data_IF_486435096364
#
_entry.id   IF_486435096364
#
_cell.length_a   1.000
_cell.length_b   1.000
_cell.length_c   1.000
_cell.angle_alpha   90.00
_cell.angle_beta   90.00
_cell.angle_gamma   90.00
#
_symmetry.space_group_name_H-M   'P 1'
#
loop_
_entity.id
_entity.type
_entity.pdbx_description
1 polymer ?
#
# COMPACT_ATOMS: atom_id res chain seq x y z
N UNK A 1 -3.01 -7.15 26.40
CA UNK A 1 -3.47 -5.87 25.77
C UNK A 1 -3.03 -5.60 24.08
N UNK A 2 -3.44 -5.19 23.16
CA UNK A 2 -2.69 -5.04 21.75
C UNK A 2 -3.53 -3.34 21.63
N UNK A 3 -2.50 -2.98 21.81
CA UNK A 3 -2.50 -1.20 21.28
C UNK A 3 -2.31 -0.56 20.29
N UNK A 4 -2.22 -1.75 19.32
CA UNK A 4 -2.40 -1.52 18.07
C UNK A 4 -3.04 -0.54 17.22
N UNK A 5 -4.36 -0.62 17.51
CA UNK A 5 -5.42 0.25 17.54
C UNK A 5 -4.96 1.50 17.43
N UNK A 6 -4.64 1.95 18.77
CA UNK A 6 -4.23 3.33 18.98
C UNK A 6 -3.24 3.93 18.42
N UNK A 7 -2.38 3.38 17.58
CA UNK A 7 -0.80 3.97 17.20
C UNK A 7 -1.26 4.89 15.66
N UNK A 8 -0.94 6.06 15.91
CA UNK A 8 -0.88 7.11 14.90
C UNK A 8 0.29 7.09 14.12
N UNK A 9 0.48 7.65 12.59
CA UNK A 9 1.40 8.16 12.13
C UNK A 9 2.67 8.74 12.93
N UNK A 10 3.75 8.87 13.23
CA UNK A 10 4.53 7.99 12.32
C UNK A 10 4.86 6.86 13.13
N UNK A 11 4.14 6.18 14.36
CA UNK A 11 4.46 5.41 15.33
C UNK A 11 4.18 3.74 14.05
N UNK A 12 5.04 3.14 14.80
CA UNK A 12 5.04 1.68 14.41
C UNK A 12 4.10 0.92 15.17
N UNK A 13 3.65 -0.02 14.53
CA UNK A 13 2.77 -1.33 15.15
C UNK A 13 3.59 -2.21 15.93
N UNK A 14 3.28 -2.49 16.78
CA UNK A 14 4.38 -3.52 17.71
C UNK A 14 3.94 -4.80 17.27
N UNK A 15 4.67 -4.97 16.39
CA UNK A 15 4.04 -6.90 16.16
C UNK A 15 5.08 -7.62 16.65
N UNK A 16 6.48 -6.83 16.81
CA UNK A 16 7.62 -8.34 17.11
C UNK A 16 7.14 -9.56 18.27
N UNK A 17 6.23 -8.91 19.36
CA UNK A 17 6.52 -10.17 20.23
C UNK A 17 5.43 -10.50 20.34
N UNK A 18 4.33 -10.41 18.99
CA UNK A 18 3.31 -11.27 19.14
C UNK A 18 3.06 -12.71 18.35
N UNK A 19 2.46 -14.03 18.52
CA UNK A 19 2.56 -15.06 18.25
C UNK A 19 1.62 -14.79 16.75
N UNK A 20 1.65 -15.69 15.43
CA UNK A 20 1.68 -15.53 14.29
C UNK A 20 0.11 -15.36 14.32
N UNK A 21 -1.01 -15.73 15.35
CA UNK A 21 -2.28 -15.80 15.56
C UNK A 21 -2.75 -13.88 16.54
N UNK A 22 -2.39 -13.93 17.13
CA UNK A 22 -2.40 -12.27 17.64
C UNK A 22 -2.03 -11.76 16.92
N UNK A 23 -0.88 -11.44 16.17
CA UNK A 23 -0.22 -10.68 15.09
C UNK A 23 -1.72 -10.05 13.74
N UNK A 24 -2.07 -11.39 13.30
CA UNK A 24 -3.22 -11.26 12.31
C UNK A 24 -4.55 -10.90 12.93
N UNK A 25 -4.80 -11.11 13.77
CA UNK A 25 -6.14 -10.73 14.67
C UNK A 25 -5.54 -8.99 14.90
N UNK A 26 -4.86 -8.11 15.56
CA UNK A 26 -4.06 -7.26 15.21
C UNK A 26 -3.94 -6.71 14.05
N UNK A 27 -3.30 -7.05 12.93
CA UNK A 27 -3.55 -6.81 11.69
C UNK A 27 -4.80 -6.41 10.93
N UNK A 28 -5.83 -7.31 11.12
CA UNK A 28 -6.87 -7.52 11.07
C UNK A 28 -7.94 -6.24 11.71
N UNK A 29 -7.68 -6.09 12.57
CA UNK A 29 -8.47 -5.02 13.52
C UNK A 29 -8.31 -3.85 13.43
N UNK A 30 -7.25 -3.58 12.80
CA UNK A 30 -6.41 -2.03 12.32
C UNK A 30 -6.73 -1.92 10.89
N UNK A 31 -6.76 -2.82 9.70
CA UNK A 31 -7.10 -2.60 8.68
C UNK A 31 -8.74 -2.88 8.93
N UNK A 32 -9.42 -2.92 9.52
CA UNK A 32 -11.04 -3.20 10.03
C UNK A 32 -11.14 -1.48 10.37
N UNK A 33 -10.60 -1.41 10.63
CA UNK A 33 -10.76 0.21 11.62
C UNK A 33 -10.54 1.39 10.23
N UNK A 34 -9.80 1.08 9.51
CA UNK A 34 -9.21 2.11 8.54
C UNK A 34 -9.31 1.55 6.83
N UNK A 35 -9.73 0.89 6.46
CA UNK A 35 -10.34 0.59 5.48
C UNK A 35 -11.52 -0.39 4.89
N UNK A 36 -12.01 -1.21 5.58
CA UNK A 36 -13.30 -2.58 5.52
C UNK A 36 -14.38 -1.83 5.75
N UNK A 37 -13.87 -1.15 7.01
CA UNK A 37 -15.57 -0.73 7.94
C UNK A 37 -15.29 0.59 7.91
N UNK A 38 -14.19 1.65 7.34
CA UNK A 38 -14.40 2.91 6.80
C UNK A 38 -15.07 3.44 5.57
N UNK A 39 -16.62 3.98 5.94
CA UNK A 39 -16.97 4.90 4.49
C UNK A 39 -16.50 6.11 3.92
N UNK A 40 -15.79 6.62 4.29
CA UNK A 40 -14.92 7.64 3.90
C UNK A 40 -14.02 7.57 3.17
N UNK A 41 -13.09 6.26 3.11
CA UNK A 41 -12.04 5.76 2.65
C UNK A 41 -12.19 6.26 0.84
N UNK A 42 -11.12 7.36 0.90
CA UNK A 42 -11.64 7.88 -0.81
C UNK A 42 -9.80 8.78 -0.32
N UNK A 43 -9.40 8.93 -1.85
CA UNK A 43 -8.52 9.69 -2.23
C UNK A 43 -9.03 10.41 -3.44
N UNK A 44 -8.72 11.84 -2.66
CA UNK A 44 -9.31 13.42 -3.46
C UNK A 44 -10.44 13.18 -4.39
N UNK A 45 -11.82 12.44 -3.85
CA UNK A 45 -12.96 12.41 -4.08
C UNK A 45 -13.38 11.04 -4.97
N UNK A 46 -12.46 10.34 -4.85
CA UNK A 46 -12.39 8.89 -5.80
C UNK A 46 -12.45 7.75 -4.41
N UNK A 47 -13.44 6.94 -4.84
CA UNK A 47 -13.02 5.89 -3.47
C UNK A 47 -12.31 4.83 -3.86
N UNK A 48 -11.65 4.30 -3.00
CA UNK A 48 -11.05 3.32 -3.11
C UNK A 48 -11.65 1.87 -2.91
N UNK A 49 -11.63 1.25 -3.80
CA UNK A 49 -12.04 -0.06 -4.01
C UNK A 49 -10.68 -1.42 -4.15
N UNK A 50 -11.07 -2.48 -3.32
CA UNK A 50 -10.26 -3.55 -3.46
C UNK A 50 -10.19 -4.14 -4.95
N UNK A 51 -8.82 -4.72 -4.95
CA UNK A 51 -8.46 -5.74 -6.55
C UNK A 51 -9.97 -6.81 -6.72
N UNK A 52 -10.79 -6.77 -7.47
CA UNK A 52 -11.18 -8.20 -7.73
C UNK A 52 -10.00 -8.93 -8.24
N UNK A 53 -10.08 -10.56 -7.94
CA UNK A 53 -8.98 -11.38 -8.72
C UNK A 53 -10.42 -12.80 -9.15
N UNK A 54 -10.54 -13.33 -9.91
CA UNK A 54 -11.19 -14.10 -10.53
C UNK A 54 -12.75 -14.57 -9.68
N UNK A 55 -13.19 -13.30 -10.00
CA UNK A 55 -14.65 -12.81 -9.42
C UNK A 55 -15.33 -13.02 -8.28
N UNK A 56 -13.80 -13.15 -7.23
CA UNK A 56 -14.50 -12.90 -5.85
C UNK A 56 -13.76 -11.60 -5.67
N UNK A 57 -14.33 -10.83 -4.42
CA UNK A 57 -13.88 -9.81 -3.97
C UNK A 57 -13.59 -10.35 -2.55
N UNK A 58 -12.39 -9.82 -2.14
CA UNK A 58 -11.67 -10.16 -0.76
C UNK A 58 -10.39 -9.28 -0.82
N UNK A 59 -11.38 -8.66 0.23
CA UNK A 59 -10.39 -7.84 1.65
C UNK A 59 -9.84 -8.05 2.69
N UNK A 60 -9.76 -9.54 2.43
CA UNK A 60 -8.43 -10.38 2.96
C UNK A 60 -7.41 -10.70 1.87
N UNK A 61 -7.55 -10.43 0.68
CA UNK A 61 -6.39 -10.63 -0.54
C UNK A 61 -5.77 -8.85 -0.75
N UNK A 62 -6.57 -8.20 -0.52
CA UNK A 62 -5.97 -6.68 -0.28
C UNK A 62 -5.15 -6.62 1.28
N UNK A 63 -5.57 -7.08 2.71
CA UNK A 63 -5.18 -7.35 3.62
C UNK A 63 -3.77 -7.61 3.23
N UNK A 64 -3.38 -9.43 2.77
CA UNK A 64 -2.32 -10.07 2.08
C UNK A 64 -1.18 -9.15 1.54
N UNK A 65 -1.78 -8.34 0.51
CA UNK A 65 -0.98 -7.66 -0.49
C UNK A 65 -0.50 -6.48 0.25
N UNK A 66 -1.37 -6.16 1.42
CA UNK A 66 -1.03 -4.74 2.24
C UNK A 66 0.49 -5.37 3.31
N UNK A 67 0.14 -6.71 3.76
CA UNK A 67 1.16 -7.59 4.87
C UNK A 67 2.50 -8.02 4.53
N UNK A 68 2.05 -8.91 2.98
CA UNK A 68 3.09 -9.46 2.90
C UNK A 68 4.23 -9.16 1.45
N UNK A 69 4.98 -9.37 1.20
CA UNK A 69 6.26 -9.54 -0.26
C UNK A 69 5.70 -10.77 -0.86
N UNK A 70 6.20 -10.46 -2.31
CA UNK A 70 6.57 -11.95 -3.10
C UNK A 70 7.84 -12.49 -3.02
N UNK A 71 7.94 -13.41 -2.48
CA UNK A 71 8.81 -14.87 -2.34
C UNK A 71 10.08 -14.20 -4.01
N UNK A 72 10.95 -14.04 -3.80
CA UNK A 72 12.23 -14.14 -4.68
C UNK A 72 13.27 -15.32 -3.98
N UNK A 73 13.89 -15.31 -5.43
CA UNK A 73 15.17 -16.94 -5.24
C UNK A 73 16.11 -15.98 -5.12
N UNK A 74 17.35 -17.00 -4.74
CA UNK A 74 18.48 -16.64 -4.49
C UNK A 74 19.18 -15.52 -5.63
N UNK A 75 18.31 -15.69 -6.85
CA UNK A 75 18.71 -14.98 -8.58
C UNK A 75 17.79 -13.97 -8.32
N UNK A 76 16.92 -13.18 -7.48
CA UNK A 76 16.24 -12.44 -7.36
C UNK A 76 14.71 -12.57 -8.41
N UNK A 77 14.58 -13.52 -8.76
CA UNK A 77 13.56 -14.08 -9.74
C UNK A 77 12.33 -14.50 -8.90
N UNK A 78 10.71 -13.73 -9.03
CA UNK A 78 9.61 -14.42 -8.33
C UNK A 78 9.09 -15.61 -8.49
N UNK A 79 9.43 -16.17 -6.93
CA UNK A 79 9.09 -17.96 -7.23
C UNK A 79 7.43 -17.97 -7.19
N UNK A 80 6.66 -16.84 -7.00
CA UNK A 80 4.80 -16.88 -7.24
C UNK A 80 4.36 -16.74 -5.85
N UNK A 81 5.25 -17.16 -4.61
CA UNK A 81 4.80 -17.22 -3.23
C UNK A 81 5.06 -16.12 -2.65
N UNK A 82 4.33 -15.78 -1.38
CA UNK A 82 4.48 -14.37 -0.77
C UNK A 82 4.75 -14.65 0.48
N UNK A 83 5.34 -14.01 1.35
CA UNK A 83 5.44 -14.15 2.85
C UNK A 83 5.68 -12.94 3.43
N UNK A 84 4.66 -13.00 4.73
CA UNK A 84 4.76 -11.92 5.72
C UNK A 84 5.85 -11.21 6.08
N UNK A 85 5.81 -9.49 5.61
CA UNK A 85 6.59 -8.74 5.69
C UNK A 85 6.78 -7.83 6.64
N UNK A 86 7.50 -7.71 7.61
CA UNK A 86 7.33 -6.87 9.13
C UNK A 86 7.42 -5.27 8.46
N UNK A 87 8.23 -5.09 7.74
CA UNK A 87 8.36 -3.87 7.48
C UNK A 87 7.23 -3.01 6.86
N UNK A 88 6.75 -3.79 6.41
CA UNK A 88 5.00 -3.56 5.40
C UNK A 88 3.83 -3.33 6.70
N UNK A 89 4.04 -4.36 7.45
CA UNK A 89 3.08 -4.80 8.10
C UNK A 89 3.32 -3.55 9.40
N UNK A 90 3.96 -3.37 10.26
CA UNK A 90 4.11 -2.16 11.08
C UNK A 90 3.59 -0.60 11.30
N UNK A 91 3.35 -0.69 9.40
CA UNK A 91 2.88 0.65 8.99
C UNK A 91 1.58 0.48 7.89
N UNK A 92 0.97 -0.79 8.72
CA UNK A 92 -0.41 -0.25 7.62
C UNK A 92 -1.97 0.50 7.92
N UNK A 93 -1.83 0.89 9.63
CA UNK A 93 -2.26 2.14 9.77
C UNK A 93 -1.73 3.52 8.98
N UNK A 94 -0.59 3.33 8.85
CA UNK A 94 -0.31 5.04 7.39
C UNK A 94 -0.84 5.04 5.87
N UNK A 95 -1.36 3.66 5.77
CA UNK A 95 -2.44 3.70 4.44
C UNK A 95 -3.24 4.79 4.06
N UNK A 96 -4.16 4.71 5.61
CA UNK A 96 -5.16 5.92 5.60
C UNK A 96 -4.92 7.15 5.79
N UNK A 97 -3.62 7.61 6.82
CA UNK A 97 -3.09 8.53 6.86
C UNK A 97 -2.95 9.36 5.90
N UNK A 98 -1.83 8.71 4.42
CA UNK A 98 -1.66 9.03 3.57
C UNK A 98 -2.29 9.15 2.77
N UNK A 99 -3.46 8.75 2.38
CA UNK A 99 -5.06 8.57 1.77
C UNK A 99 -5.98 9.63 2.07
N UNK A 100 -5.70 10.24 3.23
CA UNK A 100 -6.37 11.19 3.45
C UNK A 100 -5.66 12.24 3.64
N UNK A 101 -4.17 12.24 3.06
CA UNK A 101 -3.64 13.50 2.62
C UNK A 101 -3.86 14.30 4.01
N UNK A 102 -2.86 13.62 5.23
CA UNK A 102 -3.47 14.00 6.76
C UNK A 102 -2.17 15.11 6.81
N UNK A 103 -1.61 14.89 6.43
CA UNK A 103 0.18 15.40 5.97
C UNK A 103 0.29 16.19 4.37
N UNK A 104 0.17 16.49 3.62
CA UNK A 104 0.83 17.19 2.53
C UNK A 104 1.56 17.48 2.45
N UNK A 105 2.70 17.81 2.87
CA UNK A 105 4.06 18.60 3.16
C UNK A 105 5.35 17.73 3.20
N UNK A 106 4.79 16.10 3.47
CA UNK A 106 5.61 15.28 3.31
C UNK A 106 5.44 14.18 2.14
N UNK A 107 4.27 13.81 1.51
CA UNK A 107 4.03 13.61 0.40
C UNK A 107 4.41 14.06 -0.72
N UNK A 108 4.80 12.90 -1.83
CA UNK A 108 4.38 13.47 -3.57
C UNK A 108 3.53 12.19 -3.93
N UNK A 109 2.59 13.44 -4.38
CA UNK A 109 1.33 12.61 -5.59
C UNK A 109 1.56 12.50 -6.75
N UNK A 110 1.95 11.46 -7.65
CA UNK A 110 1.93 11.39 -9.18
C UNK A 110 1.38 10.42 -9.68
N UNK A 111 1.08 10.35 -10.31
CA UNK A 111 0.83 9.11 -11.81
C UNK A 111 1.62 9.20 -12.37
N UNK A 112 1.94 7.50 -13.17
CA UNK A 112 3.45 7.47 -13.84
C UNK A 112 2.43 6.06 -14.70
N UNK A 113 2.91 5.62 -16.03
CA UNK A 113 2.96 4.77 -16.98
C UNK A 113 4.03 3.29 -16.59
N UNK A 114 3.29 2.25 -15.66
CA UNK A 114 4.03 1.19 -15.88
C UNK A 114 3.77 0.25 -16.77
N UNK A 115 4.77 -0.77 -16.84
CA UNK A 115 4.83 -1.76 -18.11
C UNK A 115 4.41 -3.48 -17.20
N UNK A 116 3.12 -3.40 -17.17
CA UNK A 116 3.30 -4.63 -16.73
C UNK A 116 2.31 -5.87 -17.80
N UNK A 117 2.89 -6.92 -17.89
CA UNK A 117 3.04 -7.97 -18.62
C UNK A 117 2.68 -7.60 -19.99
N UNK A 118 3.64 -6.90 -20.52
CA UNK A 118 3.39 -5.75 -21.86
C UNK A 118 2.63 -4.85 -21.85
N UNK A 119 1.71 -4.45 -20.97
CA UNK A 119 1.16 -3.49 -21.04
C UNK A 119 1.24 -2.46 -20.49
N UNK A 120 0.66 -1.05 -20.69
CA UNK A 120 0.91 0.35 -20.18
C UNK A 120 -0.60 0.34 -19.41
N UNK A 121 0.27 0.73 -18.20
CA UNK A 121 -1.09 0.89 -17.00
C UNK A 121 -0.57 1.87 -16.13
N UNK A 122 -1.45 2.78 -16.14
CA UNK A 122 -1.07 4.44 -15.16
C UNK A 122 -1.40 3.56 -13.90
N UNK A 123 -0.90 4.10 -13.13
CA UNK A 123 -0.54 3.70 -11.30
C UNK A 123 -0.48 5.32 -10.95
N UNK A 124 -0.91 5.56 -9.88
CA UNK A 124 -1.16 7.12 -8.89
C UNK A 124 -0.12 6.85 -7.97
N UNK A 125 1.21 7.00 -7.25
CA UNK A 125 1.63 6.69 -6.51
C UNK A 125 1.72 7.77 -5.65
N UNK A 126 1.58 7.45 -3.74
CA UNK A 126 1.77 8.19 -3.10
C UNK A 126 2.74 8.25 -2.44
N UNK A 127 4.10 8.90 -2.27
CA UNK A 127 5.54 8.84 -1.72
C UNK A 127 5.70 9.29 -0.50
N UNK A 128 5.91 9.08 0.33
CA UNK A 128 6.55 9.42 2.07
C UNK A 128 7.76 9.48 2.17
N UNK A 129 8.03 10.89 1.61
CA UNK A 129 9.67 11.37 1.20
C UNK A 129 10.46 10.82 2.14
N UNK A 130 9.83 11.43 3.86
CA UNK A 130 10.86 11.50 4.90
C UNK A 130 10.61 9.87 5.42
N UNK A 131 9.30 9.12 5.44
CA UNK A 131 9.31 7.77 5.68
C UNK A 131 9.70 6.84 4.76
N UNK A 132 10.43 7.07 3.27
CA UNK A 132 10.41 6.19 2.35
C UNK A 132 9.24 4.88 1.89
N UNK A 133 7.97 5.79 2.02
CA UNK A 133 6.79 4.73 2.37
C UNK A 133 5.94 4.99 0.89
N UNK A 134 5.73 4.14 0.36
CA UNK A 134 4.86 4.29 -0.75
C UNK A 134 3.03 3.19 -0.79
N UNK A 135 2.91 4.12 -1.21
CA UNK A 135 1.10 3.63 -1.68
C UNK A 135 1.12 3.93 -3.13
N UNK A 136 0.83 2.38 -3.54
CA UNK A 136 0.09 2.41 -5.16
C UNK A 136 -1.30 2.17 -5.04
N UNK A 137 -1.77 3.20 -6.11
CA UNK A 137 -3.52 3.08 -6.43
C UNK A 137 -3.20 2.73 -8.00
N UNK A 138 -4.12 2.05 -8.65
CA UNK A 138 -4.27 2.28 -10.08
C UNK A 138 -5.95 2.88 -10.55
N UNK A 139 -5.87 3.69 -10.94
CA UNK A 139 -7.21 4.44 -11.43
C UNK A 139 -7.95 3.56 -12.47
N UNK A 140 -9.08 3.59 -11.61
CA UNK A 140 -10.20 2.37 -12.75
C UNK A 140 -10.60 3.48 -14.09
N UNK A 141 -10.57 2.20 -14.87
CA UNK A 141 -11.03 2.91 -16.35
C UNK A 141 -11.98 4.41 -16.70
N UNK A 142 -12.68 4.01 -15.53
CA UNK A 142 -13.96 4.84 -15.23
C UNK A 142 -13.63 6.08 -15.15
N UNK A 143 -12.22 6.85 -14.38
CA UNK A 143 -11.68 7.68 -13.93
C UNK A 143 -12.32 7.80 -12.74
N UNK A 144 -13.29 7.38 -12.24
CA UNK A 144 -14.32 7.69 -11.10
C UNK A 144 -13.84 7.13 -9.46
N UNK A 145 -12.75 6.08 -9.61
CA UNK A 145 -13.09 5.00 -8.51
C UNK A 145 -11.27 4.74 -8.61
N UNK A 146 -10.27 4.28 -8.00
CA UNK A 146 -8.90 3.59 -7.50
C UNK A 146 -9.08 2.45 -7.23
N UNK A 147 -8.21 1.31 -7.38
CA UNK A 147 -7.86 0.36 -6.85
C UNK A 147 -6.22 1.00 -5.74
N UNK A 148 -7.09 -0.03 -4.79
CA UNK A 148 -5.66 0.14 -3.64
C UNK A 148 -4.58 -1.21 -4.07
N UNK A 149 -3.87 -1.12 -4.54
CA UNK A 149 -2.65 -2.21 -5.06
C UNK A 149 -1.99 -2.89 -3.84
N UNK A 150 -1.47 -2.45 -3.39
CA UNK A 150 -0.14 -2.30 -1.90
C UNK A 150 0.34 -1.44 -1.47
N UNK A 151 1.04 -1.31 -0.59
CA UNK A 151 1.89 -0.03 0.37
C UNK A 151 2.92 -1.08 0.80
N UNK A 152 4.23 -0.21 0.33
CA UNK A 152 5.83 -0.70 1.35
C UNK A 152 6.66 0.03 1.39
N UNK A 153 7.15 0.01 2.42
CA UNK A 153 8.99 0.95 2.89
C UNK A 153 9.80 0.25 1.80
N UNK A 154 10.64 1.61 1.53
CA UNK A 154 11.59 1.20 0.49
C UNK A 154 12.85 1.09 0.93
N UNK A 155 12.64 -0.63 2.00
CA UNK A 155 14.13 -1.02 2.24
C UNK A 155 14.90 -1.84 1.32
N UNK A 156 14.52 -2.20 0.42
CA UNK A 156 15.13 -3.11 -1.04
C UNK A 156 15.87 -2.04 -1.33
N UNK A 157 17.08 -2.76 -2.04
CA UNK A 157 18.69 -1.63 -2.48
C UNK A 157 17.46 -1.26 -4.08
N UNK A 158 17.95 0.30 -3.90
CA UNK A 158 17.74 0.69 -5.04
C UNK A 158 15.92 1.03 -5.29
N UNK A 159 15.50 0.82 -4.59
CA UNK A 159 13.46 1.03 -4.66
C UNK A 159 13.68 2.38 -4.29
N UNK A 160 14.66 3.12 -3.64
CA UNK A 160 14.45 4.75 -4.03
C UNK A 160 14.56 5.62 -4.89
N UNK A 161 15.79 4.80 -5.77
CA UNK A 161 16.15 5.49 -6.84
C UNK A 161 14.95 5.08 -7.98
N UNK A 162 14.17 3.65 -7.83
CA UNK A 162 13.20 3.40 -8.58
C UNK A 162 12.02 4.47 -8.59
N UNK A 163 11.58 4.56 -7.35
CA UNK A 163 10.04 5.79 -7.05
C UNK A 163 11.16 7.17 -7.57
N UNK A 164 12.30 7.73 -7.35
CA UNK A 164 12.87 8.98 -7.62
C UNK A 164 12.60 8.88 -9.17
N UNK A 165 13.37 8.13 -10.14
CA UNK A 165 12.86 8.32 -11.69
C UNK A 165 11.16 7.86 -11.98
N UNK A 166 10.47 7.52 -11.02
CA UNK A 166 9.31 7.72 -12.11
C UNK A 166 8.76 8.75 -11.77
N UNK A 167 8.95 9.57 -10.43
CA UNK A 167 8.67 10.83 -10.23
C UNK A 167 9.29 11.95 -10.87
N UNK A 168 10.40 11.58 -11.58
CA UNK A 168 11.39 12.50 -12.58
C UNK A 168 10.38 12.16 -13.82
N UNK A 169 9.65 11.48 -14.30
CA UNK A 169 8.98 11.09 -15.40
C UNK A 169 7.25 10.94 -15.19
N UNK A 170 6.83 11.97 -14.38
CA UNK A 170 5.27 11.64 -13.66
C UNK A 170 4.51 12.26 -15.13
N UNK A 171 3.62 11.76 -15.20
CA UNK A 171 2.22 12.38 -15.80
C UNK A 171 1.90 13.57 -15.55
N UNK A 172 1.33 14.69 -16.41
CA UNK A 172 1.19 16.05 -16.41
C UNK A 172 0.37 16.36 -14.95
N UNK A 173 -0.93 14.54 -15.20
CA UNK A 173 -2.18 14.93 -14.26
C UNK A 173 -1.82 13.48 -13.40
N UNK A 174 -2.99 13.91 -12.08
CA UNK A 174 -3.07 12.64 -11.51
C UNK A 174 -4.20 11.95 -11.79
N UNK A 175 -4.07 11.16 -11.92
CA UNK A 175 -5.70 10.20 -12.54
C UNK A 175 -5.86 9.27 -11.65
#
# INVERSE_FOLDING_TARGET
MDFNILKIYPQLLDLACLTVSQRNESLKAVFKRDIEDNPKFQFRSKWIRPIKKDGQVSMEILLNHLITKEDKDEKGKKIGSRSFDMARSQRLHWVKFHIEESRSDVIDVFSFIDRVKGRSVTRTYIYDIEQEYVIILEPQRSGTDYYLLTAYYLNEPGGKKQIENKQKKKLPDVY
#
